data_IF_887493032524
#
_entry.id   IF_887493032524
#
_cell.length_a   1.000
_cell.length_b   1.000
_cell.length_c   1.000
_cell.angle_alpha   90.00
_cell.angle_beta   90.00
_cell.angle_gamma   90.00
#
_symmetry.space_group_name_H-M   'P 1'
#
loop_
_entity.id
_entity.type
_entity.pdbx_description
1 polymer ?
#
# COMPACT_ATOMS: atom_id res chain seq x y z
N UNK A 1 51.34 -45.13 39.86
CA UNK A 1 50.22 -46.69 40.29
C UNK A 1 48.89 -46.76 40.33
N UNK A 2 48.54 -47.44 39.18
CA UNK A 2 47.19 -47.73 38.91
C UNK A 2 46.58 -48.30 40.00
N UNK A 3 45.15 -47.81 40.61
CA UNK A 3 43.97 -48.84 41.27
C UNK A 3 42.98 -47.68 40.90
N UNK A 4 41.77 -48.10 39.91
CA UNK A 4 41.24 -48.73 40.39
C UNK A 4 39.77 -48.83 41.63
N UNK A 5 38.58 -48.19 41.86
CA UNK A 5 37.67 -48.81 41.96
C UNK A 5 36.26 -48.42 41.85
N UNK A 6 35.58 -48.91 40.98
CA UNK A 6 33.96 -48.16 41.24
C UNK A 6 33.65 -48.17 42.49
N UNK A 7 32.84 -47.43 42.69
CA UNK A 7 31.19 -47.93 43.77
C UNK A 7 30.03 -47.27 42.84
N UNK A 8 29.02 -48.24 42.34
CA UNK A 8 28.04 -47.54 42.17
C UNK A 8 26.74 -47.75 43.93
N UNK A 9 26.35 -46.21 43.56
CA UNK A 9 25.15 -46.34 44.79
C UNK A 9 23.97 -45.82 44.17
N UNK A 10 22.92 -46.25 43.94
CA UNK A 10 22.19 -45.81 43.36
C UNK A 10 20.68 -45.24 44.40
N UNK A 11 20.63 -44.07 44.07
CA UNK A 11 19.84 -42.93 44.98
C UNK A 11 18.48 -42.65 43.98
N UNK A 12 17.25 -43.16 44.21
CA UNK A 12 16.54 -42.79 43.24
C UNK A 12 15.94 -41.84 43.96
N UNK A 13 15.17 -40.68 43.04
CA UNK A 13 13.85 -39.80 43.57
C UNK A 13 14.32 -38.56 44.06
N UNK A 14 14.32 -37.54 43.31
CA UNK A 14 12.69 -36.42 43.45
C UNK A 14 12.83 -35.50 41.58
N UNK A 15 11.96 -35.36 41.26
CA UNK A 15 10.87 -34.81 39.98
C UNK A 15 11.71 -33.18 40.17
N UNK A 16 12.01 -32.82 39.34
CA UNK A 16 12.47 -31.29 39.54
C UNK A 16 12.66 -30.86 37.81
N UNK A 17 11.59 -30.49 37.02
CA UNK A 17 11.08 -30.40 35.93
C UNK A 17 11.78 -29.06 35.43
N UNK A 18 12.85 -29.11 35.43
CA UNK A 18 13.41 -27.56 34.93
C UNK A 18 13.70 -27.87 33.01
N UNK A 19 12.30 -27.03 32.75
CA UNK A 19 12.61 -26.79 31.37
C UNK A 19 13.06 -25.54 31.59
N UNK A 20 14.19 -25.18 31.03
CA UNK A 20 14.66 -23.96 31.16
C UNK A 20 14.55 -23.80 29.99
N UNK A 21 14.04 -22.25 29.88
CA UNK A 21 13.11 -21.68 29.06
C UNK A 21 13.80 -21.86 27.56
N UNK A 22 13.32 -21.50 26.51
CA UNK A 22 13.62 -21.41 25.29
C UNK A 22 12.85 -19.63 25.79
N UNK A 23 13.97 -18.87 26.06
CA UNK A 23 14.13 -17.52 25.61
C UNK A 23 13.36 -17.34 24.30
N UNK A 24 11.96 -17.27 24.04
CA UNK A 24 11.73 -16.76 23.03
C UNK A 24 11.81 -15.69 22.78
N UNK A 25 12.61 -15.12 21.42
CA UNK A 25 12.44 -14.07 21.57
C UNK A 25 11.16 -13.40 20.71
N UNK A 26 10.90 -12.44 21.20
CA UNK A 26 9.08 -12.05 21.36
C UNK A 26 9.44 -11.00 20.13
N UNK A 27 8.15 -11.13 19.39
CA UNK A 27 8.20 -11.26 17.60
C UNK A 27 8.62 -9.21 17.40
N UNK A 28 9.18 -9.31 16.17
CA UNK A 28 9.97 -8.35 15.91
C UNK A 28 9.07 -7.41 14.68
N UNK A 29 7.92 -8.48 14.71
CA UNK A 29 6.80 -8.48 13.58
C UNK A 29 5.73 -8.41 14.40
N UNK A 30 4.48 -7.39 13.92
CA UNK A 30 3.26 -6.93 14.35
C UNK A 30 2.26 -7.87 13.23
N UNK A 31 1.36 -8.97 13.30
CA UNK A 31 1.32 -9.61 11.88
C UNK A 31 -0.15 -8.46 12.14
N UNK A 32 -1.48 -8.01 11.14
CA UNK A 32 -2.78 -7.63 11.13
C UNK A 32 -3.27 -8.34 10.11
N UNK A 33 -4.16 -8.81 10.09
CA UNK A 33 -5.06 -9.18 9.19
C UNK A 33 -6.07 -7.78 8.64
N UNK A 34 -6.11 -7.99 7.28
CA UNK A 34 -6.98 -6.84 6.98
C UNK A 34 -8.29 -6.56 7.09
N UNK A 35 -8.65 -8.19 6.67
CA UNK A 35 -10.04 -8.67 7.02
C UNK A 35 -10.90 -7.97 8.64
N UNK A 36 -10.04 -8.39 9.18
CA UNK A 36 -10.53 -7.96 11.28
C UNK A 36 -10.83 -6.77 10.61
N UNK A 37 -10.39 -5.72 10.17
CA UNK A 37 -10.18 -4.25 10.24
C UNK A 37 -10.74 -3.83 8.87
N UNK A 38 -11.95 -3.85 8.54
CA UNK A 38 -12.16 -2.83 7.18
C UNK A 38 -12.48 -1.63 7.66
N UNK A 39 -11.87 -1.02 6.32
CA UNK A 39 -11.79 0.74 6.22
C UNK A 39 -12.08 0.83 4.90
N UNK A 40 -12.57 2.44 5.23
CA UNK A 40 -13.15 2.78 3.68
C UNK A 40 -12.23 4.69 3.21
N UNK A 41 -11.98 4.67 2.17
CA UNK A 41 -11.30 5.96 1.98
C UNK A 41 -11.93 7.00 2.69
N UNK A 42 -12.95 7.13 2.64
CA UNK A 42 -13.63 8.44 3.59
C UNK A 42 -13.54 8.02 5.36
N UNK A 43 -13.35 6.87 6.11
CA UNK A 43 -13.39 6.83 6.95
C UNK A 43 -12.10 7.37 7.86
N UNK A 44 -12.32 7.46 8.76
CA UNK A 44 -11.76 8.32 10.18
C UNK A 44 -10.99 7.11 11.43
N UNK A 45 -9.74 6.80 10.89
CA UNK A 45 -9.48 5.80 11.91
C UNK A 45 -7.85 6.06 12.69
N UNK A 46 -7.64 5.50 13.92
CA UNK A 46 -6.55 6.13 14.59
C UNK A 46 -6.00 4.92 15.33
N UNK A 47 -6.65 3.76 15.50
CA UNK A 47 -6.05 2.86 15.94
C UNK A 47 -4.92 1.92 15.25
N UNK A 48 -4.09 1.50 15.69
CA UNK A 48 -2.73 0.69 15.32
C UNK A 48 -3.58 -0.26 13.45
N UNK A 49 -4.09 -0.85 13.93
CA UNK A 49 -4.72 -2.23 12.96
C UNK A 49 -5.19 -1.50 11.74
N UNK A 50 -6.25 -0.16 12.11
CA UNK A 50 -7.02 -0.16 11.13
C UNK A 50 -5.86 1.27 10.30
N UNK A 51 -5.23 2.15 11.13
CA UNK A 51 -4.10 2.97 10.31
C UNK A 51 -3.14 2.28 9.76
N UNK A 52 -2.86 1.00 10.21
CA UNK A 52 -1.63 -0.16 9.45
C UNK A 52 -2.52 -0.29 7.90
N UNK A 53 -3.85 -0.65 8.31
CA UNK A 53 -4.51 -1.51 6.83
C UNK A 53 -4.61 -0.33 5.67
N UNK A 54 -5.02 0.79 5.94
CA UNK A 54 -5.36 1.76 5.73
C UNK A 54 -4.69 2.61 4.79
N UNK A 55 -3.00 2.65 5.11
CA UNK A 55 -1.86 2.90 5.00
C UNK A 55 -1.49 2.48 3.55
N UNK A 56 -1.88 0.77 3.73
CA UNK A 56 -1.51 -0.18 3.17
C UNK A 56 -2.51 -0.37 1.76
N UNK A 57 -3.33 -0.22 1.94
CA UNK A 57 -4.79 0.41 0.89
C UNK A 57 -4.49 1.27 0.11
N UNK A 58 -4.10 2.39 1.05
CA UNK A 58 -4.12 3.80 0.13
C UNK A 58 -2.79 4.67 0.16
N UNK A 59 -1.92 4.05 0.63
CA UNK A 59 -0.62 4.83 0.57
C UNK A 59 -0.58 6.33 1.47
N UNK A 60 -1.70 6.45 2.07
CA UNK A 60 -2.27 8.16 2.61
C UNK A 60 -2.48 7.53 4.33
N UNK A 61 -2.40 8.70 4.55
CA UNK A 61 -3.22 8.97 5.90
C UNK A 61 -4.72 9.05 6.10
N UNK A 62 -5.58 8.89 6.86
CA UNK A 62 -7.06 8.88 7.29
C UNK A 62 -7.05 10.32 6.97
N UNK A 63 -8.53 11.03 6.27
CA UNK A 63 -8.74 12.32 6.05
C UNK A 63 -8.92 12.71 7.87
N UNK A 64 -8.73 12.02 8.82
CA UNK A 64 -8.54 12.53 10.44
C UNK A 64 -7.23 13.17 10.47
N UNK A 65 -6.68 12.72 9.53
CA UNK A 65 -5.22 13.46 9.98
C UNK A 65 -4.57 14.94 9.71
N UNK A 66 -3.75 15.51 10.61
CA UNK A 66 -3.12 16.62 9.98
C UNK A 66 -1.51 16.66 10.79
N UNK A 67 -0.89 17.83 9.78
CA UNK A 67 0.46 18.01 10.32
C UNK A 67 0.35 18.72 11.37
N UNK A 68 1.51 18.35 11.95
CA UNK A 68 1.99 19.99 13.00
C UNK A 68 1.74 21.06 12.65
N UNK A 69 2.19 21.44 11.54
CA UNK A 69 1.78 23.02 10.92
C UNK A 69 0.60 23.37 10.86
N UNK A 70 -0.22 22.04 10.24
CA UNK A 70 -1.75 22.35 10.04
C UNK A 70 -2.83 22.66 11.37
N UNK A 71 -2.16 21.63 12.90
CA UNK A 71 -2.79 22.15 13.95
C UNK A 71 -2.02 23.42 14.47
N UNK A 72 -1.13 23.79 14.15
CA UNK A 72 -0.43 25.05 14.66
C UNK A 72 -1.10 26.13 14.21
N UNK A 73 -1.10 26.27 12.92
CA UNK A 73 -2.23 26.94 12.49
C UNK A 73 -3.70 27.33 12.46
N UNK A 74 -4.27 25.94 13.22
CA UNK A 74 -5.57 25.94 13.79
C UNK A 74 -5.54 26.81 15.51
N UNK A 75 -4.38 26.96 15.82
CA UNK A 75 -4.06 27.25 17.67
C UNK A 75 -3.41 26.31 18.29
N UNK A 76 -3.41 24.92 17.75
CA UNK A 76 -2.50 24.00 18.39
C UNK A 76 -1.71 24.39 19.35
N UNK A 77 -1.42 24.29 20.42
CA UNK A 77 -0.57 24.19 21.25
C UNK A 77 0.12 22.88 22.27
N UNK A 78 0.97 22.69 21.86
CA UNK A 78 1.25 21.01 22.37
C UNK A 78 1.34 20.84 23.84
N UNK A 79 1.89 21.62 24.24
CA UNK A 79 2.07 22.22 25.99
C UNK A 79 0.83 22.27 26.82
N UNK A 80 -0.34 22.67 25.62
CA UNK A 80 -1.83 23.04 26.68
C UNK A 80 -2.11 21.66 26.56
N UNK A 81 -2.04 20.39 25.67
CA UNK A 81 -2.78 19.20 25.01
C UNK A 81 -4.30 19.93 24.40
N UNK A 82 -4.52 20.59 23.61
CA UNK A 82 -5.58 21.19 23.63
C UNK A 82 -5.76 20.68 21.71
N UNK A 83 -5.43 19.71 21.25
CA UNK A 83 -5.84 19.70 20.22
C UNK A 83 -7.21 19.36 19.46
N UNK A 84 -7.90 18.80 20.63
CA UNK A 84 -9.15 18.41 20.41
C UNK A 84 -10.08 19.46 20.79
N UNK A 85 -9.64 20.88 21.24
CA UNK A 85 -10.07 22.23 21.54
C UNK A 85 -10.50 22.99 19.88
N UNK A 86 -9.17 22.68 18.98
CA UNK A 86 -9.01 23.47 17.92
C UNK A 86 -8.70 22.79 16.80
N UNK A 87 -9.01 21.27 17.01
CA UNK A 87 -9.42 20.33 15.30
C UNK A 87 -10.13 19.40 16.46
N UNK A 88 -11.31 19.14 16.44
CA UNK A 88 -11.76 18.46 17.07
C UNK A 88 -11.54 17.01 16.15
N UNK A 89 -11.56 16.38 16.56
CA UNK A 89 -11.42 14.79 16.57
C UNK A 89 -10.73 14.61 15.11
N UNK A 90 -9.56 15.25 15.07
CA UNK A 90 -8.16 15.10 14.29
C UNK A 90 -6.98 14.87 15.06
N UNK A 91 -6.03 14.00 14.32
CA UNK A 91 -4.99 13.69 15.04
C UNK A 91 -3.77 14.02 14.02
N UNK A 92 -2.85 14.00 14.94
CA UNK A 92 -1.25 14.98 14.04
C UNK A 92 -0.57 13.39 13.08
N UNK A 93 -0.21 13.90 12.45
CA UNK A 93 0.50 12.80 11.22
C UNK A 93 0.91 13.78 9.86
N UNK A 94 1.74 13.04 9.54
CA UNK A 94 1.84 13.54 8.00
C UNK A 94 3.71 13.87 7.84
N UNK A 95 3.88 14.03 9.05
CA UNK A 95 5.83 15.18 9.02
C UNK A 95 6.49 14.09 9.04
N UNK A 96 7.65 14.36 8.28
CA UNK A 96 8.90 13.73 7.92
C UNK A 96 9.11 13.15 9.74
N UNK A 97 9.45 11.88 8.98
CA UNK A 97 10.25 11.20 10.69
C UNK A 97 11.63 10.84 9.99
N UNK A 98 12.43 11.65 11.07
CA UNK A 98 13.94 12.08 10.33
C UNK A 98 14.71 10.34 10.30
N UNK A 99 13.94 9.28 11.13
CA UNK A 99 15.12 8.16 11.28
C UNK A 99 16.62 8.47 11.83
N UNK A 100 16.57 9.69 12.22
CA UNK A 100 18.43 10.02 13.16
C UNK A 100 18.91 9.07 13.96
N UNK A 101 18.38 7.93 14.20
CA UNK A 101 19.10 7.17 15.60
C UNK A 101 19.20 5.69 14.22
N UNK A 102 18.80 5.63 13.30
CA UNK A 102 18.75 4.67 12.26
C UNK A 102 17.94 3.21 12.65
N UNK A 103 16.84 3.45 13.32
CA UNK A 103 15.82 2.43 14.20
C UNK A 103 15.09 1.73 13.05
N UNK A 104 15.22 2.32 11.88
CA UNK A 104 13.94 1.59 10.64
C UNK A 104 15.05 1.38 9.43
N UNK A 105 14.48 0.60 8.68
CA UNK A 105 15.85 0.22 7.91
C UNK A 105 15.85 1.67 6.73
N UNK A 106 16.86 1.95 6.69
CA UNK A 106 17.10 3.28 5.59
C UNK A 106 17.52 2.37 3.96
N UNK A 107 16.99 3.11 2.89
CA UNK A 107 17.70 2.67 1.56
C UNK A 107 17.52 4.23 0.73
N UNK A 108 18.25 4.04 -0.63
CA UNK A 108 18.24 5.20 -1.22
C UNK A 108 17.11 5.77 -1.93
N UNK A 109 16.63 6.64 -1.06
CA UNK A 109 15.38 7.13 -2.19
C UNK A 109 14.15 7.09 -1.24
N UNK A 110 14.36 6.29 -0.09
CA UNK A 110 13.30 5.70 1.65
C UNK A 110 13.55 6.86 1.89
N UNK A 111 12.09 7.59 1.93
CA UNK A 111 11.36 8.45 3.42
C UNK A 111 10.38 8.11 4.13
N UNK A 112 10.25 8.72 5.18
CA UNK A 112 9.70 8.47 6.52
C UNK A 112 8.47 9.18 6.73
N UNK A 113 7.76 9.07 7.28
CA UNK A 113 6.17 9.89 7.33
C UNK A 113 6.28 9.02 8.64
N UNK A 114 5.69 10.15 9.95
CA UNK A 114 4.74 9.98 11.10
C UNK A 114 3.07 9.95 10.89
N UNK A 115 2.60 9.28 12.15
CA UNK A 115 1.66 9.44 12.75
C UNK A 115 1.40 9.09 14.13
N UNK A 116 0.61 9.84 14.28
CA UNK A 116 -0.22 9.46 16.31
C UNK A 116 -1.08 8.28 16.03
N UNK A 117 -1.10 7.52 16.87
CA UNK A 117 -2.11 6.50 17.22
C UNK A 117 -2.71 6.30 18.70
N UNK A 118 -4.32 6.15 18.59
CA UNK A 118 -5.05 6.51 20.07
C UNK A 118 -5.01 7.46 20.43
N UNK A 119 -4.83 8.58 19.72
CA UNK A 119 -5.31 10.12 20.39
C UNK A 119 -6.65 10.50 20.79
N UNK A 120 -6.43 10.65 22.03
CA UNK A 120 -7.56 11.52 23.14
C UNK A 120 -7.85 13.02 22.60
N UNK A 121 -7.12 13.60 21.79
CA UNK A 121 -7.21 14.82 21.35
C UNK A 121 -6.24 15.87 22.18
N UNK A 122 -5.80 15.34 23.64
CA UNK A 122 -5.61 15.59 24.58
C UNK A 122 -4.12 16.20 23.94
N UNK A 123 -3.07 15.46 25.41
CA UNK A 123 -1.85 15.47 25.28
C UNK A 123 -1.71 14.36 23.95
N UNK A 124 -0.37 14.71 23.68
CA UNK A 124 0.51 13.35 22.64
C UNK A 124 0.53 12.29 23.61
N UNK A 125 0.91 10.85 23.08
CA UNK A 125 0.49 9.73 23.82
C UNK A 125 1.69 9.16 23.43
N UNK A 126 3.08 8.37 23.43
CA UNK A 126 4.18 7.96 22.76
C UNK A 126 3.92 6.59 22.04
N UNK A 127 2.49 6.47 21.27
CA UNK A 127 2.53 5.56 19.92
C UNK A 127 2.51 5.79 18.73
N UNK A 128 3.19 5.65 17.99
CA UNK A 128 3.49 6.26 16.37
C UNK A 128 3.07 5.12 15.50
N UNK A 129 2.93 5.41 14.43
CA UNK A 129 3.51 4.76 13.12
C UNK A 129 4.01 5.16 12.17
N UNK A 130 5.09 4.58 12.10
CA UNK A 130 6.04 5.37 10.86
C UNK A 130 5.81 4.50 9.79
N UNK A 131 5.58 5.22 8.45
CA UNK A 131 5.94 4.20 6.80
C UNK A 131 6.15 5.37 5.98
N UNK A 132 6.61 4.26 5.39
CA UNK A 132 7.97 4.88 4.19
C UNK A 132 7.01 5.08 2.58
N UNK A 133 7.48 5.63 1.70
CA UNK A 133 7.34 6.26 0.81
C UNK A 133 7.18 4.72 -0.15
N UNK A 134 7.67 3.53 -0.09
CA UNK A 134 7.80 1.98 -0.90
C UNK A 134 7.13 0.82 -0.25
N UNK A 135 5.93 1.40 1.29
CA UNK A 135 5.00 0.69 2.02
C UNK A 135 5.98 -0.32 3.09
N UNK A 136 7.02 0.23 3.52
CA UNK A 136 7.08 -0.34 4.99
C UNK A 136 6.18 0.73 6.08
N UNK A 137 5.62 -0.10 6.98
CA UNK A 137 5.68 0.20 8.03
C UNK A 137 5.79 -0.07 9.55
N UNK A 138 6.21 0.86 10.99
CA UNK A 138 6.83 0.12 11.82
C UNK A 138 5.93 1.24 12.90
N UNK A 139 5.95 0.47 13.98
CA UNK A 139 4.92 0.93 15.04
C UNK A 139 5.69 1.19 16.30
N UNK A 140 5.73 2.03 16.79
CA UNK A 140 6.27 2.02 18.00
C UNK A 140 5.45 2.51 19.30
N UNK A 141 5.28 1.56 20.61
CA UNK A 141 4.50 2.20 21.69
C UNK A 141 5.50 3.03 23.20
N UNK A 142 6.22 3.30 22.71
CA UNK A 142 7.39 3.70 23.49
C UNK A 142 8.14 5.19 23.05
N UNK A 143 7.51 6.03 22.36
CA UNK A 143 8.11 7.32 21.89
C UNK A 143 9.27 7.03 21.27
N UNK A 144 8.90 6.29 20.03
CA UNK A 144 10.55 5.82 19.35
C UNK A 144 11.61 5.23 20.06
N UNK A 145 11.68 4.91 21.08
CA UNK A 145 12.69 4.11 21.77
C UNK A 145 12.90 2.57 20.80
N UNK A 146 12.21 2.02 20.87
CA UNK A 146 12.31 0.72 20.10
C UNK A 146 11.03 0.37 18.57
N UNK A 147 11.29 -0.46 17.53
CA UNK A 147 9.89 -0.34 16.57
C UNK A 147 9.82 -1.97 16.41
N UNK A 148 8.46 -2.21 15.98
CA UNK A 148 7.98 -3.23 15.52
C UNK A 148 7.36 -2.84 14.14
N UNK A 149 8.03 -3.80 13.10
CA UNK A 149 7.41 -3.86 11.54
C UNK A 149 5.80 -4.50 11.75
N UNK A 150 4.98 -3.58 11.15
CA UNK A 150 3.63 -3.96 11.03
C UNK A 150 3.83 -4.55 9.42
N UNK A 151 2.89 -5.87 9.34
CA UNK A 151 2.81 -6.21 8.37
C UNK A 151 0.88 -6.98 8.01
N UNK A 152 0.79 -6.00 7.08
CA UNK A 152 -0.59 -6.40 6.62
C UNK A 152 -0.97 -7.80 5.79
N UNK A 153 -1.82 -8.62 6.49
CA UNK A 153 -1.78 -9.65 5.67
C UNK A 153 -3.23 -9.78 5.07
N UNK A 154 -3.14 -9.62 3.60
CA UNK A 154 -4.12 -9.99 2.97
C UNK A 154 -4.59 -11.35 3.50
N UNK A 155 -5.60 -11.67 3.43
CA UNK A 155 -6.08 -13.51 3.63
C UNK A 155 -5.38 -13.72 2.03
N UNK A 156 -4.70 -14.88 2.14
CA UNK A 156 -4.67 -15.23 0.19
C UNK A 156 -5.25 -17.12 0.62
N UNK A 157 -6.56 -16.99 1.22
CA UNK A 157 -7.74 -18.27 0.88
C UNK A 157 -8.79 -17.82 -0.14
N UNK A 158 -7.85 -17.71 -1.54
CA UNK A 158 -8.96 -17.37 -2.06
C UNK A 158 -10.32 -18.10 -2.46
N UNK A 159 -11.13 -17.70 -2.79
CA UNK A 159 -12.53 -17.75 -3.99
C UNK A 159 -13.24 -16.82 -3.63
N UNK A 160 -14.53 -16.28 -4.47
CA UNK A 160 -14.17 -15.78 -6.20
C UNK A 160 -14.03 -14.59 -6.22
N UNK A 161 -13.83 -14.22 -7.26
CA UNK A 161 -14.15 -12.66 -7.90
C UNK A 161 -14.94 -12.09 -7.61
N UNK A 162 -15.32 -11.52 -6.55
CA UNK A 162 -16.48 -10.47 -6.42
C UNK A 162 -15.76 -9.13 -7.04
N UNK A 163 -16.61 -8.71 -7.74
CA UNK A 163 -16.35 -7.06 -8.33
C UNK A 163 -16.75 -6.02 -6.79
N UNK A 164 -15.29 -5.89 -6.54
CA UNK A 164 -16.14 -5.15 -5.36
C UNK A 164 -14.80 -3.92 -4.41
N UNK A 165 -13.17 -4.65 -5.02
CA UNK A 165 -12.69 -3.49 -4.26
C UNK A 165 -11.25 -2.91 -4.70
N UNK A 166 -11.57 -2.24 -5.99
CA UNK A 166 -10.73 -1.32 -6.89
C UNK A 166 -10.20 -0.09 -6.37
N UNK A 167 -8.90 0.12 -5.59
CA UNK A 167 -8.47 1.12 -4.79
C UNK A 167 -7.80 2.45 -5.54
N UNK A 168 -8.02 3.38 -5.63
CA UNK A 168 -7.76 4.50 -6.30
C UNK A 168 -5.99 4.72 -6.29
N UNK A 169 -5.15 4.35 -5.90
CA UNK A 169 -3.57 3.86 -5.41
C UNK A 169 -2.79 2.63 -5.64
N UNK A 170 -4.22 1.75 -6.26
CA UNK A 170 -3.40 0.04 -6.70
C UNK A 170 -2.87 0.25 -7.73
N UNK A 171 -1.71 -0.97 -8.20
CA UNK A 171 -1.52 -1.05 -9.39
C UNK A 171 -2.30 -1.96 -10.00
N UNK A 172 -3.07 -2.27 -11.05
CA UNK A 172 -3.73 -2.79 -12.35
C UNK A 172 -3.03 -3.01 -13.48
N UNK A 173 -3.19 -4.37 -13.95
CA UNK A 173 -3.07 -4.38 -14.74
C UNK A 173 -3.79 -5.74 -15.40
N UNK A 174 -4.65 -6.50 -15.27
CA UNK A 174 -5.96 -7.22 -15.70
C UNK A 174 -6.77 -6.26 -16.11
N UNK A 175 -7.45 -7.30 -17.51
CA UNK A 175 -8.41 -6.52 -18.29
C UNK A 175 -10.29 -5.91 -17.11
N UNK A 176 -10.26 -6.95 -16.03
CA UNK A 176 -11.68 -6.21 -15.52
C UNK A 176 -11.37 -5.54 -14.59
N UNK A 177 -9.98 -5.38 -13.67
CA UNK A 177 -9.42 -4.41 -12.26
C UNK A 177 -9.63 -3.32 -13.14
N UNK A 178 -8.71 -3.14 -14.34
CA UNK A 178 -8.45 -1.92 -15.05
C UNK A 178 -9.92 -1.08 -15.67
N UNK A 179 -10.59 -2.21 -15.99
CA UNK A 179 -12.12 -1.67 -16.41
C UNK A 179 -12.68 -0.84 -14.82
N UNK A 180 -12.56 -1.69 -14.17
CA UNK A 180 -13.79 -1.39 -13.32
C UNK A 180 -13.03 0.38 -12.69
N UNK A 181 -11.68 0.25 -12.53
CA UNK A 181 -10.81 1.43 -12.12
C UNK A 181 -10.89 2.33 -12.71
N UNK A 182 -10.74 2.22 -14.19
CA UNK A 182 -11.57 3.53 -15.02
C UNK A 182 -12.85 4.34 -14.97
N UNK A 183 -13.70 2.96 -14.73
CA UNK A 183 -15.31 3.29 -14.14
C UNK A 183 -15.43 3.67 -13.27
N UNK A 184 -15.28 3.54 -11.82
CA UNK A 184 -14.79 4.21 -10.61
C UNK A 184 -14.38 5.73 -10.71
N UNK A 185 -12.76 5.86 -10.99
CA UNK A 185 -11.91 6.80 -10.69
C UNK A 185 -11.89 8.00 -12.35
N UNK A 186 -12.26 7.61 -13.75
CA UNK A 186 -12.37 8.26 -14.46
C UNK A 186 -10.60 8.43 -15.15
N UNK A 187 -9.70 7.88 -14.56
CA UNK A 187 -8.58 7.81 -15.03
C UNK A 187 -7.79 6.61 -15.27
N UNK A 188 -6.50 6.50 -15.38
CA UNK A 188 -5.77 5.37 -15.47
C UNK A 188 -5.47 4.66 -13.95
N UNK A 189 -4.65 3.68 -13.70
CA UNK A 189 -3.23 3.75 -12.46
C UNK A 189 -2.23 4.37 -12.74
N UNK A 190 -2.09 4.57 -12.06
CA UNK A 190 -0.66 4.91 -11.15
C UNK A 190 0.62 4.56 -12.02
N UNK A 191 0.35 2.96 -12.66
CA UNK A 191 1.41 2.19 -13.31
C UNK A 191 1.27 1.87 -14.74
N UNK A 192 0.84 3.14 -15.17
CA UNK A 192 0.34 3.44 -16.67
C UNK A 192 1.28 4.36 -17.30
N UNK A 193 2.00 4.78 -18.38
CA UNK A 193 2.80 5.17 -19.12
C UNK A 193 2.50 5.05 -20.44
N UNK A 194 2.19 6.60 -20.60
CA UNK A 194 2.10 6.75 -22.14
C UNK A 194 3.38 6.90 -22.71
N UNK A 195 3.15 6.57 -23.91
CA UNK A 195 4.53 6.07 -24.75
C UNK A 195 5.87 6.86 -24.57
N UNK A 196 5.29 8.31 -25.10
CA UNK A 196 6.30 9.29 -24.43
C UNK A 196 6.81 8.82 -23.32
N UNK A 197 6.26 9.31 -22.35
CA UNK A 197 6.63 9.30 -20.90
C UNK A 197 7.40 7.66 -20.78
N UNK A 198 7.28 6.47 -21.34
CA UNK A 198 7.94 5.38 -21.64
C UNK A 198 9.25 5.36 -22.30
N UNK A 199 9.52 6.07 -23.64
CA UNK A 199 10.33 6.71 -24.20
C UNK A 199 11.32 7.99 -23.68
N UNK A 200 10.54 8.40 -22.53
CA UNK A 200 11.65 9.09 -22.11
C UNK A 200 12.54 8.30 -20.87
N UNK A 201 11.85 7.20 -20.24
CA UNK A 201 12.76 6.76 -19.88
C UNK A 201 13.59 5.48 -20.82
N UNK A 202 13.71 5.65 -21.99
CA UNK A 202 14.64 4.57 -22.96
C UNK A 202 14.29 3.26 -23.25
N UNK A 203 12.84 3.21 -23.35
CA UNK A 203 11.28 2.07 -24.07
C UNK A 203 11.78 2.36 -25.29
N UNK A 204 11.87 0.83 -25.66
CA UNK A 204 11.82 1.18 -27.26
C UNK A 204 10.67 0.01 -27.72
N UNK A 205 9.68 -0.31 -28.75
CA UNK A 205 9.33 -1.08 -29.10
C UNK A 205 10.17 -2.43 -29.62
N UNK A 206 11.04 -1.58 -30.43
CA UNK A 206 11.64 -2.81 -31.18
C UNK A 206 12.81 -3.89 -29.90
N UNK A 207 12.66 -3.30 -28.87
CA UNK A 207 13.74 -4.02 -28.19
C UNK A 207 12.67 -5.11 -26.74
N UNK A 208 11.27 -4.34 -26.96
CA UNK A 208 10.47 -4.98 -25.71
C UNK A 208 11.16 -4.77 -24.26
N UNK A 209 11.24 -3.83 -23.79
CA UNK A 209 12.31 -3.76 -22.87
C UNK A 209 11.93 -2.66 -21.75
N UNK A 210 10.17 -2.49 -21.97
CA UNK A 210 9.83 -1.75 -20.59
C UNK A 210 9.82 -2.13 -19.61
N UNK A 211 9.47 -3.28 -19.07
CA UNK A 211 10.07 -4.36 -18.08
C UNK A 211 11.09 -4.17 -17.37
N UNK A 212 12.24 -3.54 -18.19
CA UNK A 212 13.34 -3.14 -17.74
C UNK A 212 13.44 -1.94 -17.38
N UNK A 213 13.15 -0.65 -18.39
CA UNK A 213 12.85 0.49 -17.95
C UNK A 213 11.85 1.22 -17.21
N UNK A 214 10.92 0.50 -16.65
CA UNK A 214 9.88 0.79 -15.89
C UNK A 214 9.34 -0.28 -15.45
N UNK A 215 9.68 -1.12 -14.93
CA UNK A 215 9.14 -2.10 -14.08
C UNK A 215 7.94 -2.38 -13.46
N UNK A 216 6.96 -3.19 -13.42
CA UNK A 216 5.06 -3.34 -13.32
C UNK A 216 4.89 -2.44 -13.83
N UNK A 217 5.13 -1.32 -14.49
CA UNK A 217 4.46 -0.63 -15.48
C UNK A 217 3.84 -1.42 -17.04
N UNK A 218 2.99 -0.73 -17.71
CA UNK A 218 2.06 -0.82 -18.97
C UNK A 218 2.50 0.65 -19.52
N UNK A 219 1.82 0.46 -21.27
CA UNK A 219 1.58 1.24 -21.66
C UNK A 219 0.37 1.81 -21.71
N UNK A 220 -0.30 3.21 -21.54
CA UNK A 220 -1.79 3.43 -21.57
C UNK A 220 -1.93 5.08 -21.71
N UNK A 221 -2.69 5.56 -21.93
CA UNK A 221 -3.48 6.92 -21.61
C UNK A 221 -2.93 7.86 -23.20
N UNK A 222 -2.52 7.09 -24.16
CA UNK A 222 -2.62 7.75 -25.42
C UNK A 222 -4.07 7.74 -25.99
N UNK A 223 -4.16 8.84 -27.06
CA UNK A 223 -5.13 9.15 -27.42
C UNK A 223 -5.47 7.72 -28.69
N UNK A 224 -6.71 7.36 -28.48
CA UNK A 224 -7.16 6.53 -29.45
C UNK A 224 -8.04 7.04 -30.78
N UNK A 225 -8.08 6.76 -31.91
CA UNK A 225 -8.65 7.70 -33.05
C UNK A 225 -9.58 7.33 -33.47
N UNK A 226 -10.28 6.01 -33.08
CA UNK A 226 -11.81 5.44 -33.56
C UNK A 226 -11.69 5.48 -35.44
N UNK A 227 -10.63 5.14 -35.78
CA UNK A 227 -10.62 5.35 -37.61
C UNK A 227 -11.21 5.07 -38.29
N UNK A 228 -11.50 3.26 -37.98
CA UNK A 228 -12.44 2.09 -38.39
C UNK A 228 -13.74 2.67 -38.03
N UNK A 229 -14.66 3.68 -36.93
CA UNK A 229 -15.51 4.13 -36.48
C UNK A 229 -16.48 3.10 -36.07
N UNK A 230 -15.53 1.43 -35.08
CA UNK A 230 -16.06 0.89 -34.52
C UNK A 230 -16.99 1.12 -33.19
N UNK A 231 -16.44 2.55 -32.57
CA UNK A 231 -16.80 2.88 -31.15
C UNK A 231 -18.07 3.36 -31.48
N UNK A 232 -19.08 3.85 -30.72
CA UNK A 232 -19.74 4.64 -30.78
C UNK A 232 -19.33 6.29 -30.96
N UNK A 233 -19.91 7.31 -31.91
CA UNK A 233 -19.46 9.15 -31.85
C UNK A 233 -20.01 9.40 -31.45
N UNK A 234 -19.61 10.84 -30.54
CA UNK A 234 -20.51 11.62 -30.24
C UNK A 234 -20.05 13.21 -30.07
N UNK A 235 -20.82 14.32 -29.97
CA UNK A 235 -19.95 15.50 -29.87
C UNK A 235 -19.17 15.81 -28.59
N UNK A 236 -18.40 15.66 -28.98
CA UNK A 236 -16.91 16.22 -27.31
C UNK A 236 -16.52 14.70 -27.17
N UNK A 237 -16.78 13.67 -27.73
CA UNK A 237 -16.71 12.54 -27.17
C UNK A 237 -14.98 12.27 -27.64
N UNK A 238 -14.08 11.96 -26.49
CA UNK A 238 -12.38 11.62 -26.86
C UNK A 238 -12.37 10.29 -26.47
N UNK A 239 -11.55 9.61 -27.05
CA UNK A 239 -10.95 8.25 -26.86
C UNK A 239 -9.41 8.12 -26.16
N UNK A 240 -9.42 7.41 -25.62
CA UNK A 240 -8.37 6.73 -25.08
C UNK A 240 -7.92 5.06 -24.71
N UNK A 241 -6.22 4.71 -24.91
CA UNK A 241 -6.46 3.44 -24.80
C UNK A 241 -5.53 2.87 -24.20
N UNK A 242 -5.25 1.81 -23.49
CA UNK A 242 -4.25 1.20 -22.71
C UNK A 242 -4.36 -0.44 -23.00
N UNK A 243 -2.68 -0.65 -22.47
CA UNK A 243 -2.88 -2.17 -22.59
C UNK A 243 -3.09 -2.90 -21.34
N UNK A 244 -3.53 -3.59 -21.62
CA UNK A 244 -4.29 -4.92 -20.14
C UNK A 244 -3.57 -6.66 -20.53
N UNK A 245 -3.60 -7.27 -19.16
CA UNK A 245 -3.06 -8.13 -19.49
C UNK A 245 -1.68 -8.42 -19.40
N UNK A 246 -0.96 -7.25 -19.60
CA UNK A 246 0.78 -7.62 -19.78
C UNK A 246 1.41 -8.25 -18.71
N UNK A 247 2.46 -8.95 -19.57
CA UNK A 247 3.53 -9.97 -18.62
C UNK A 247 4.73 -8.93 -18.59
N UNK A 248 5.60 -9.05 -17.66
CA UNK A 248 6.81 -8.18 -17.22
C UNK A 248 6.83 -6.80 -18.59
N UNK A 249 5.87 -5.96 -18.60
CA UNK A 249 6.32 -4.82 -19.26
C UNK A 249 6.16 -5.51 -20.97
N UNK A 250 5.83 -6.40 -21.43
CA UNK A 250 5.20 -6.97 -22.55
C UNK A 250 4.00 -6.61 -23.10
N UNK A 251 4.06 -5.91 -24.15
CA UNK A 251 2.78 -5.82 -24.85
C UNK A 251 1.69 -6.67 -25.07
N UNK A 252 0.94 -6.96 -25.01
CA UNK A 252 0.01 -7.41 -25.11
C UNK A 252 -1.10 -7.26 -26.58
N UNK A 253 -1.77 -8.17 -26.94
CA UNK A 253 -2.96 -7.69 -27.90
C UNK A 253 -3.93 -7.10 -28.02
N UNK A 254 -4.46 -7.03 -26.37
CA UNK A 254 -5.65 -6.81 -25.52
C UNK A 254 -5.08 -5.70 -25.35
N UNK A 255 -6.78 -4.49 -25.24
CA UNK A 255 -6.61 -3.39 -24.91
C UNK A 255 -8.09 -2.77 -24.53
N UNK A 256 -7.91 -1.76 -23.50
CA UNK A 256 -9.29 -1.32 -22.94
C UNK A 256 -9.22 0.14 -23.95
N UNK A 257 -10.20 0.32 -24.80
CA UNK A 257 -10.51 2.06 -25.26
C UNK A 257 -11.86 2.55 -24.34
N UNK A 258 -11.24 3.66 -23.98
CA UNK A 258 -12.05 4.60 -22.52
C UNK A 258 -12.36 6.24 -23.06
N UNK A 259 -13.56 6.38 -22.99
CA UNK A 259 -13.75 7.71 -23.55
C UNK A 259 -13.73 8.57 -22.55
N UNK A 260 -13.61 10.08 -22.79
CA UNK A 260 -13.88 10.96 -21.54
C UNK A 260 -15.36 11.18 -20.80
N UNK A 261 -16.51 10.12 -21.43
CA UNK A 261 -17.32 10.34 -21.19
C UNK A 261 -17.87 9.17 -20.47
N UNK A 262 -17.23 7.98 -20.37
CA UNK A 262 -17.42 6.87 -19.35
C UNK A 262 -17.90 5.44 -19.91
N UNK A 263 -17.57 5.42 -20.73
CA UNK A 263 -17.45 4.63 -21.77
C UNK A 263 -16.50 4.25 -21.57
N UNK A 264 -16.75 2.04 -21.81
CA UNK A 264 -15.21 1.21 -21.49
C UNK A 264 -15.38 0.44 -22.41
N UNK A 265 -14.42 -0.05 -23.04
CA UNK A 265 -14.72 -1.29 -24.19
C UNK A 265 -13.47 -1.69 -24.12
N UNK A 266 -13.34 -3.03 -24.35
CA UNK A 266 -12.09 -3.92 -24.29
C UNK A 266 -12.44 -4.73 -26.03
N UNK A 267 -11.03 -4.84 -26.21
CA UNK A 267 -10.54 -5.60 -27.79
C UNK A 267 -9.73 -6.52 -27.14
N UNK A 268 -9.95 -7.74 -27.45
CA UNK A 268 -8.81 -8.90 -27.76
C UNK A 268 -8.10 -9.31 -28.91
N UNK A 269 -7.84 -8.44 -29.90
CA UNK A 269 -7.64 -8.73 -31.06
C UNK A 269 -6.79 -7.61 -32.07
N UNK A 270 -6.35 -6.94 -31.27
CA UNK A 270 -5.63 -5.44 -31.91
C UNK A 270 -6.29 -4.56 -32.54
N UNK A 271 -8.06 -3.98 -32.17
CA UNK A 271 -8.64 -3.44 -32.31
C UNK A 271 -9.64 -3.74 -33.53
N UNK A 272 -9.54 -4.90 -33.80
CA UNK A 272 -10.59 -5.71 -35.08
C UNK A 272 -12.28 -5.57 -34.54
N UNK A 273 -12.06 -6.29 -33.18
CA UNK A 273 -13.32 -6.27 -32.39
C UNK A 273 -13.44 -5.36 -31.15
N UNK A 274 -14.53 -5.08 -30.80
CA UNK A 274 -14.85 -4.74 -29.27
C UNK A 274 -16.04 -5.14 -28.40
N UNK A 275 -16.25 -5.60 -27.35
CA UNK A 275 -16.80 -5.82 -26.23
C UNK A 275 -17.13 -4.53 -25.46
N UNK A 276 -17.95 -4.04 -25.77
CA UNK A 276 -18.53 -2.87 -23.98
C UNK A 276 -18.50 -3.11 -22.62
N UNK A 277 -17.92 -3.22 -21.72
CA UNK A 277 -17.90 -3.14 -20.77
C UNK A 277 -18.40 -2.49 -19.57
N UNK A 278 -18.52 -1.33 -19.64
CA UNK A 278 -19.34 -0.03 -19.08
C UNK A 278 -20.15 1.11 -20.35
#
# INVERSE_FOLDING_TARGET
MRMKRLLAMLLTLLFALSAAGVAGAAAKTVEVSAAAYPVTASGAYDTLQEVAVYLTLYGRLPGNYITKAQAQALGWNSRAGNLNLVAPGKSIGGDRFGNYEGRVPDAKGRVWTECDIGSDGGYRNGKRIVFSNDGLIYYTDDHYETFRRVVVQADNTAAPADKGDIREHGAYLTRDDVAAYLHAYGHLPANYLTRDEAKALGWTNKKDNLGAVAPGCAIGGDNFGNREGLLPDAKGRTWKECDVNTENGRRSAERLVYSNDGLIYYTPDNHQSFERLF
#
